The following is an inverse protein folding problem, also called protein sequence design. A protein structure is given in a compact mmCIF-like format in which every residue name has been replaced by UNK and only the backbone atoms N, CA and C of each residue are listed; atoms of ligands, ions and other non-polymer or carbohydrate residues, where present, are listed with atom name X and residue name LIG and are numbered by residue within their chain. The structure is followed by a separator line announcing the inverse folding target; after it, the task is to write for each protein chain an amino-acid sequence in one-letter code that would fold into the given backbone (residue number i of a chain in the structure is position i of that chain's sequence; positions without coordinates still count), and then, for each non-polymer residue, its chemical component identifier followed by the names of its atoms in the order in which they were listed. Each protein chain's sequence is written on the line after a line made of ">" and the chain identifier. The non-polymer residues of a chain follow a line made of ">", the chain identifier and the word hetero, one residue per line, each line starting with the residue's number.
data_IF_466165918039
#
_entry.id   IF_466165918039
#
_cell.length_a   1.000
_cell.length_b   1.000
_cell.length_c   1.000
_cell.angle_alpha   90.00
_cell.angle_beta   90.00
_cell.angle_gamma   90.00
#
_symmetry.space_group_name_H-M   'P 1'
#
loop_
_entity.id
_entity.type
_entity.pdbx_description
1 polymer ?
#
# COMPACT_ATOMS: atom_id res chain seq x y z
N UNK A 1 -2.74 -29.78 -6.58
CA UNK A 1 -2.05 -29.14 -7.16
C UNK A 1 -1.01 -27.96 -6.03
N UNK A 2 0.22 -27.71 -6.26
CA UNK A 2 0.89 -26.76 -5.11
C UNK A 2 0.64 -25.56 -4.90
N UNK A 3 -0.25 -24.66 -5.78
CA UNK A 3 -1.18 -23.67 -5.34
C UNK A 3 -1.99 -23.91 -5.09
N UNK A 4 -3.53 -25.11 -4.94
CA UNK A 4 -3.93 -24.86 -3.97
C UNK A 4 -3.65 -25.30 -2.60
N UNK A 5 -2.70 -25.99 -2.11
CA UNK A 5 -2.25 -25.89 -1.20
C UNK A 5 -1.68 -24.59 0.03
N UNK A 6 -0.99 -23.81 -1.01
CA UNK A 6 -0.64 -22.76 -0.64
C UNK A 6 -1.90 -22.11 -0.17
N UNK A 7 -3.06 -21.69 -1.40
CA UNK A 7 -4.23 -21.00 -0.86
C UNK A 7 -4.77 -21.99 0.40
N UNK A 8 -4.76 -22.94 0.85
CA UNK A 8 -5.31 -23.78 1.52
C UNK A 8 -4.72 -23.26 2.61
N UNK A 9 -3.74 -22.88 2.65
CA UNK A 9 -3.04 -22.59 4.30
C UNK A 9 -2.72 -21.17 4.00
N UNK A 10 -3.36 -20.04 3.17
CA UNK A 10 -3.68 -18.76 3.52
C UNK A 10 -4.58 -18.15 3.83
N UNK A 11 -5.61 -19.39 3.29
CA UNK A 11 -7.40 -19.31 4.04
C UNK A 11 -7.52 -19.91 5.26
N UNK A 12 -6.68 -21.06 5.77
CA UNK A 12 -6.44 -21.79 6.97
C UNK A 12 -5.99 -20.71 8.18
N UNK A 13 -4.69 -19.74 7.93
CA UNK A 13 -4.48 -18.65 8.80
C UNK A 13 -5.13 -17.92 9.13
N UNK A 14 -6.61 -17.73 8.44
CA UNK A 14 -7.24 -16.38 8.83
C UNK A 14 -8.08 -17.02 10.09
N UNK A 15 -8.40 -18.16 10.81
CA UNK A 15 -8.48 -18.88 11.56
C UNK A 15 -7.75 -19.23 12.85
N UNK A 16 -6.17 -18.93 12.65
CA UNK A 16 -5.26 -19.47 13.64
C UNK A 16 -5.26 -18.12 14.75
N UNK A 17 -4.89 -18.43 15.85
CA UNK A 17 -4.27 -17.28 16.97
C UNK A 17 -3.29 -16.56 16.45
N UNK A 18 -2.61 -15.84 16.60
CA UNK A 18 -1.49 -14.83 16.37
C UNK A 18 -0.77 -15.72 16.87
N UNK A 19 -0.25 -16.55 17.93
CA UNK A 19 0.81 -17.42 18.72
C UNK A 19 0.61 -18.51 17.83
N UNK A 20 -0.47 -18.97 16.88
CA UNK A 20 -0.11 -20.20 16.01
C UNK A 20 0.54 -19.80 15.01
N UNK A 21 0.45 -18.63 14.19
CA UNK A 21 1.16 -18.10 13.02
C UNK A 21 3.04 -18.53 13.36
N UNK A 22 3.55 -18.43 11.98
CA UNK A 22 5.17 -18.99 12.04
C UNK A 22 5.57 -17.35 12.20
N UNK A 23 6.45 -17.47 12.42
CA UNK A 23 7.59 -16.34 12.83
C UNK A 23 7.62 -15.24 12.30
N UNK A 24 7.53 -15.48 10.58
CA UNK A 24 7.68 -14.67 9.38
C UNK A 24 6.77 -14.21 9.48
N UNK A 25 5.29 -14.91 9.51
CA UNK A 25 3.64 -14.17 9.61
C UNK A 25 3.69 -12.95 10.92
N UNK A 26 3.90 -13.43 12.14
CA UNK A 26 4.14 -12.81 13.15
C UNK A 26 4.66 -11.60 13.23
N UNK A 27 5.88 -11.61 12.65
CA UNK A 27 7.20 -10.41 12.54
C UNK A 27 5.98 -9.29 11.51
N UNK A 28 5.67 -10.04 10.28
CA UNK A 28 4.88 -9.42 9.08
C UNK A 28 3.52 -8.57 9.28
N UNK A 29 3.35 -9.19 10.46
CA UNK A 29 1.95 -8.57 11.17
C UNK A 29 1.97 -7.31 11.74
N UNK A 30 2.71 -7.83 12.63
CA UNK A 30 3.61 -6.39 13.60
C UNK A 30 4.28 -5.66 12.73
N UNK A 31 4.69 -5.75 11.75
CA UNK A 31 5.23 -4.72 10.82
C UNK A 31 4.24 -3.69 9.98
N UNK A 32 3.19 -4.37 9.61
CA UNK A 32 1.95 -3.95 9.28
C UNK A 32 1.29 -2.99 10.09
N UNK A 33 1.15 -3.50 10.96
CA UNK A 33 0.17 -2.77 12.32
C UNK A 33 0.98 -1.46 12.45
N UNK A 34 2.66 -1.70 13.03
CA UNK A 34 3.32 -0.70 13.15
C UNK A 34 3.49 0.57 12.32
N UNK A 35 3.17 0.24 10.73
CA UNK A 35 3.82 0.72 9.57
C UNK A 35 2.57 1.41 8.58
N UNK A 36 1.14 0.78 9.52
CA UNK A 36 0.61 0.61 8.48
C UNK A 36 -0.31 2.31 8.50
N UNK A 37 -0.12 2.94 7.50
CA UNK A 37 -1.14 4.22 7.22
C UNK A 37 -2.91 4.36 7.23
N UNK A 38 -2.88 3.67 6.74
CA UNK A 38 -5.05 3.49 6.67
C UNK A 38 -5.34 2.62 7.60
N UNK A 39 -6.59 3.47 7.98
CA UNK A 39 -7.41 2.94 8.87
C UNK A 39 -7.83 2.09 8.25
N UNK A 40 -8.75 2.03 7.54
CA UNK A 40 -9.87 1.73 7.06
C UNK A 40 -9.52 1.46 5.64
N UNK A 41 -10.74 0.14 5.30
CA UNK A 41 -10.24 -1.27 4.27
C UNK A 41 -10.98 0.15 2.37
N UNK A 42 -12.02 0.77 3.11
CA UNK A 42 -12.58 1.90 2.17
C UNK A 42 -11.60 2.89 1.19
N UNK A 43 -11.39 3.17 2.44
CA UNK A 43 -10.02 4.41 2.33
C UNK A 43 -9.28 4.09 1.66
N UNK A 44 -8.50 2.46 1.92
CA UNK A 44 -7.38 2.03 0.60
C UNK A 44 -7.67 2.13 -0.61
N UNK A 45 -9.00 1.51 -0.58
CA UNK A 45 -9.57 1.00 -1.52
C UNK A 45 -9.84 2.27 -2.63
N UNK A 46 -10.45 3.50 -1.78
CA UNK A 46 -10.49 4.63 -2.48
C UNK A 46 -9.59 5.22 -2.90
N UNK A 47 -8.42 5.62 -2.35
CA UNK A 47 -7.11 6.30 -2.51
C UNK A 47 -6.36 5.79 -3.67
N UNK A 48 -6.45 4.42 -3.43
CA UNK A 48 -6.07 3.82 -4.52
C UNK A 48 -6.43 3.92 -6.28
N UNK A 49 -7.92 3.68 -5.97
CA UNK A 49 -8.57 3.69 -7.17
C UNK A 49 -8.37 5.57 -7.91
N UNK A 50 -8.20 6.61 -6.82
CA UNK A 50 -8.10 7.90 -7.57
C UNK A 50 -6.64 8.40 -7.70
N UNK A 51 -5.62 7.40 -7.34
CA UNK A 51 -4.32 7.79 -7.73
C UNK A 51 -4.15 6.91 -9.06
N UNK A 52 -5.28 5.29 -9.57
CA UNK A 52 -4.86 5.15 -10.68
C UNK A 52 -5.58 5.76 -11.74
N UNK A 53 -6.69 6.31 -11.39
CA UNK A 53 -7.44 7.35 -12.51
C UNK A 53 -6.74 8.61 -13.03
N UNK A 54 -5.37 8.96 -11.94
CA UNK A 54 -4.63 9.86 -12.51
C UNK A 54 -3.26 9.31 -13.55
N UNK A 55 -3.59 7.91 -13.39
CA UNK A 55 -2.93 7.71 -14.12
C UNK A 55 -1.53 6.73 -13.84
N UNK A 56 -1.96 6.33 -12.26
CA UNK A 56 -0.53 5.59 -11.71
C UNK A 56 -0.41 4.01 -12.25
N UNK A 57 0.52 3.46 -12.05
CA UNK A 57 0.00 1.46 -12.22
C UNK A 57 -0.04 1.17 -11.01
N UNK A 58 -0.89 0.08 -10.42
CA UNK A 58 -0.86 -0.36 -9.14
C UNK A 58 -0.13 -0.55 -8.14
N UNK A 59 1.26 -0.47 -8.79
CA UNK A 59 3.09 -0.56 -7.98
C UNK A 59 2.60 0.77 -8.11
N UNK A 60 2.78 1.99 -8.56
CA UNK A 60 2.85 3.03 -7.62
C UNK A 60 1.76 3.57 -7.23
N UNK A 61 0.95 3.21 -7.54
CA UNK A 61 -0.49 3.44 -6.19
C UNK A 61 -0.27 3.26 -4.50
N UNK A 62 0.51 1.57 -4.71
CA UNK A 62 0.72 1.14 -3.78
C UNK A 62 1.85 1.46 -2.87
N UNK A 63 3.05 1.86 -3.81
CA UNK A 63 4.18 2.77 -3.34
C UNK A 63 3.76 3.99 -2.76
N UNK A 64 3.08 4.86 -3.36
CA UNK A 64 2.46 6.29 -2.75
C UNK A 64 2.19 6.21 -1.67
N UNK A 65 0.81 5.34 -1.67
CA UNK A 65 -0.06 5.04 -0.27
C UNK A 65 1.12 4.63 0.95
N UNK A 66 2.19 4.14 0.92
CA UNK A 66 2.92 3.27 1.74
C UNK A 66 4.05 4.13 2.22
N UNK A 67 4.46 5.29 1.24
CA UNK A 67 5.56 6.04 1.64
C UNK A 67 5.12 7.45 1.81
N UNK A 68 4.06 7.67 1.44
CA UNK A 68 3.39 8.92 1.99
C UNK A 68 4.23 10.15 1.55
N UNK A 69 4.99 10.18 0.15
CA UNK A 69 5.48 11.75 -0.23
C UNK A 69 4.78 13.00 0.11
N UNK A 70 5.55 13.73 0.54
CA UNK A 70 4.95 15.21 0.60
C UNK A 70 4.78 16.32 -0.65
N UNK A 71 6.15 15.82 -1.45
CA UNK A 71 6.26 16.58 -2.50
C UNK A 71 6.84 15.29 -3.86
N UNK A 72 6.54 16.55 -4.87
CA UNK A 72 7.30 15.42 -6.11
C UNK A 72 8.52 15.02 -6.77
N UNK A 73 9.36 16.25 -5.99
CA UNK A 73 11.13 15.26 -5.69
C UNK A 73 11.30 14.30 -5.09
N UNK A 74 10.47 14.18 -4.18
CA UNK A 74 10.44 13.33 -2.93
C UNK A 74 9.66 12.14 -3.43
N UNK A 75 8.80 11.84 -4.06
CA UNK A 75 7.93 10.78 -4.49
C UNK A 75 8.87 10.60 -6.08
N UNK A 76 9.37 11.34 -6.70
CA UNK A 76 9.95 10.98 -7.85
C UNK A 76 11.51 9.84 -7.80
N UNK A 77 11.69 11.23 -6.57
CA UNK A 77 13.02 10.05 -5.82
C UNK A 77 12.94 8.41 -5.51
N UNK A 78 12.01 8.64 -4.66
CA UNK A 78 11.47 6.97 -4.13
C UNK A 78 11.12 6.42 -4.92
N UNK A 79 10.00 6.56 -5.86
CA UNK A 79 9.37 5.84 -7.10
C UNK A 79 10.07 6.14 -8.54
N UNK A 80 11.23 5.91 -9.04
CA UNK A 80 11.54 6.40 -10.13
C UNK A 80 10.66 6.03 -11.47
N UNK A 81 9.92 5.54 -11.29
CA UNK A 81 8.95 5.43 -12.31
C UNK A 81 7.95 6.66 -12.71
N UNK A 82 7.70 7.11 -11.93
CA UNK A 82 7.01 8.43 -12.06
C UNK A 82 7.72 9.49 -12.45
N UNK A 83 8.82 9.64 -13.01
CA UNK A 83 9.23 10.16 -14.02
C UNK A 83 8.89 10.73 -15.40
N UNK A 84 7.83 9.50 -15.68
CA UNK A 84 7.01 9.88 -16.64
C UNK A 84 5.60 10.98 -16.58
N UNK A 85 5.28 11.04 -15.52
CA UNK A 85 4.06 12.39 -15.09
C UNK A 85 5.17 13.52 -14.77
N UNK A 86 4.11 15.11 -14.64
CA UNK A 86 4.85 16.17 -14.53
C UNK A 86 4.78 16.24 -13.25
N UNK A 87 5.78 17.09 -12.97
CA UNK A 87 5.73 17.31 -11.11
C UNK A 87 4.38 18.26 -10.83
N UNK A 88 3.56 18.89 -11.19
CA UNK A 88 2.41 18.67 -11.19
C UNK A 88 1.22 18.30 -10.82
N UNK A 89 1.25 16.85 -11.77
CA UNK A 89 0.14 15.52 -11.61
C UNK A 89 0.84 14.68 -10.19
N UNK A 90 2.08 14.84 -9.78
CA UNK A 90 2.68 14.28 -9.07
C UNK A 90 2.64 14.76 -8.01
N UNK A 91 2.90 16.18 -7.51
CA UNK A 91 2.26 16.93 -6.23
C UNK A 91 0.67 16.93 -6.12
N UNK A 92 0.08 16.99 -7.11
CA UNK A 92 -1.79 16.46 -7.02
C UNK A 92 -1.50 15.10 -6.64
N UNK A 93 -1.03 13.90 -6.71
CA UNK A 93 -0.95 12.56 -6.60
C UNK A 93 -0.37 12.44 -4.81
N UNK A 94 0.86 13.24 -4.55
CA UNK A 94 0.82 13.95 -3.12
C UNK A 94 -0.18 14.12 -2.23
N UNK A 95 -1.06 15.22 -2.95
CA UNK A 95 -2.15 15.62 -2.21
C UNK A 95 -3.05 14.71 -1.64
N UNK A 96 -3.68 13.56 -2.44
CA UNK A 96 -4.49 12.48 -3.11
C UNK A 96 -4.06 11.72 -1.57
N UNK A 97 -2.72 11.15 -1.30
CA UNK A 97 -2.82 10.29 -0.31
C UNK A 97 -2.46 11.10 0.76
N UNK A 98 -1.82 12.47 0.87
CA UNK A 98 -2.00 13.05 2.38
C UNK A 98 -3.48 13.39 2.93
N UNK A 99 -4.03 13.55 2.06
CA UNK A 99 -6.04 13.85 2.37
C UNK A 99 -6.53 12.55 2.95
N UNK A 100 -5.74 11.54 3.04
CA UNK A 100 -6.14 9.83 3.02
C UNK A 100 -5.30 9.50 4.36
N UNK A 101 -4.51 10.32 4.73
CA UNK A 101 -3.50 10.57 5.98
C UNK A 101 -4.55 11.41 6.89
N UNK A 102 -4.69 10.68 8.02
CA UNK A 102 -5.85 11.10 9.29
C UNK A 102 -6.79 10.66 8.72
N UNK A 103 -7.52 9.80 8.56
CA UNK A 103 -8.58 9.41 9.48
C UNK A 103 -8.37 8.09 10.30
#
# INVERSE_FOLDING_TARGET
>A
LPFQAVIDTVNAAQELEFDDLTEMMQNTSKFVETFGKFQDTESISRCKQELMERGLHSFEAASMGNLMPTNADEAKRLIASLTRLSDDDVRECCSIVQRYREV
#
